data_IF_923224939685
#
_entry.id   IF_923224939685
#
_cell.length_a   1.000
_cell.length_b   1.000
_cell.length_c   1.000
_cell.angle_alpha   90.00
_cell.angle_beta   90.00
_cell.angle_gamma   90.00
#
_symmetry.space_group_name_H-M   'P 1'
#
loop_
_entity.id
_entity.type
_entity.pdbx_description
1 polymer ?
#
# COMPACT_ATOMS: atom_id res chain seq x y z
N UNK A 1 7.61 13.99 -14.12
CA UNK A 1 7.43 15.16 -13.96
C UNK A 1 7.13 15.24 -12.40
N UNK A 2 7.69 15.10 -11.62
CA UNK A 2 6.97 15.37 -10.50
C UNK A 2 6.41 16.83 -9.10
N UNK A 3 5.12 16.26 -8.46
CA UNK A 3 4.78 17.52 -7.64
C UNK A 3 4.46 18.41 -8.18
N UNK A 4 4.37 18.94 -9.27
CA UNK A 4 3.31 20.14 -10.08
C UNK A 4 2.00 20.62 -9.55
N UNK A 5 1.07 19.38 -8.52
CA UNK A 5 0.33 19.55 -7.90
C UNK A 5 0.60 20.29 -6.56
N UNK A 6 1.53 20.18 -6.16
CA UNK A 6 2.00 20.70 -5.09
C UNK A 6 1.34 20.31 -3.91
N UNK A 7 0.67 19.19 -3.39
CA UNK A 7 -0.39 18.78 -2.41
C UNK A 7 0.09 17.46 -2.12
N UNK A 8 1.31 17.24 -1.76
CA UNK A 8 1.82 15.93 -1.97
C UNK A 8 2.28 15.92 -0.37
N UNK A 9 1.27 14.85 0.63
CA UNK A 9 1.23 14.97 1.84
C UNK A 9 2.18 13.82 2.47
N UNK A 10 2.70 12.84 2.25
CA UNK A 10 3.41 11.61 2.06
C UNK A 10 4.31 11.33 0.48
N UNK A 11 5.43 10.86 0.82
CA UNK A 11 6.63 10.45 -0.01
C UNK A 11 7.36 9.50 0.14
N UNK A 12 7.48 8.35 -0.26
CA UNK A 12 8.04 7.08 0.27
C UNK A 12 9.47 7.55 0.07
N UNK A 13 10.36 7.03 0.96
CA UNK A 13 11.82 6.88 0.80
C UNK A 13 12.51 8.53 1.28
N UNK A 14 11.30 9.28 1.87
CA UNK A 14 11.78 10.94 1.84
C UNK A 14 12.16 10.83 3.21
N UNK A 15 13.20 11.87 3.41
CA UNK A 15 13.65 12.14 5.24
C UNK A 15 12.22 13.17 5.31
N UNK A 16 12.04 13.15 6.65
CA UNK A 16 11.14 14.26 7.39
C UNK A 16 11.86 15.67 7.96
N UNK A 17 12.75 15.75 7.82
CA UNK A 17 13.49 17.47 7.64
C UNK A 17 13.09 17.74 5.82
N UNK A 18 13.50 16.54 5.16
CA UNK A 18 12.82 17.35 3.50
C UNK A 18 11.63 16.88 2.93
N UNK A 19 10.47 17.46 3.63
CA UNK A 19 9.13 16.90 2.86
C UNK A 19 9.16 17.35 1.68
N UNK A 20 8.04 16.64 1.01
CA UNK A 20 7.67 16.91 -0.35
C UNK A 20 6.63 18.51 -0.02
N UNK A 21 6.66 19.09 -1.56
CA UNK A 21 6.13 20.15 -1.49
C UNK A 21 3.96 20.04 -1.61
N UNK A 22 3.96 20.90 -0.72
CA UNK A 22 2.38 20.07 -0.41
C UNK A 22 1.92 21.63 0.08
N UNK A 23 2.16 22.63 -0.21
CA UNK A 23 1.74 24.12 0.00
C UNK A 23 -0.25 24.39 -0.28
N UNK A 24 -0.33 23.48 -0.94
CA UNK A 24 -1.64 23.23 -1.56
C UNK A 24 -2.80 22.38 -0.80
N UNK A 25 -2.36 22.28 0.45
CA UNK A 25 -3.13 20.81 1.36
C UNK A 25 -4.73 21.39 1.79
N UNK A 26 -4.90 22.41 1.63
CA UNK A 26 -6.47 22.64 1.57
C UNK A 26 -7.45 22.26 0.70
N UNK A 27 -8.00 20.97 1.47
CA UNK A 27 -8.72 20.06 -0.08
C UNK A 27 -9.66 19.25 0.71
N UNK A 28 -10.77 18.64 0.18
CA UNK A 28 -11.48 17.59 1.21
C UNK A 28 -11.05 16.72 1.16
N UNK A 29 -10.98 15.47 1.55
CA UNK A 29 -10.37 14.32 1.69
C UNK A 29 -11.58 13.36 0.45
N UNK A 30 -11.18 12.62 -0.12
CA UNK A 30 -12.51 12.09 -0.73
C UNK A 30 -12.56 10.57 -0.26
N UNK A 31 -13.75 10.04 -0.45
CA UNK A 31 -13.89 8.30 -0.29
C UNK A 31 -14.59 7.71 -1.27
N UNK A 32 -14.25 6.43 -1.27
CA UNK A 32 -15.26 5.97 -2.10
C UNK A 32 -15.89 5.00 -1.10
N UNK A 33 -17.21 4.73 -1.31
CA UNK A 33 -18.17 3.86 -0.02
C UNK A 33 -18.83 2.28 -1.23
N UNK A 34 -18.28 1.26 -0.56
CA UNK A 34 -18.68 0.40 -0.86
C UNK A 34 -19.83 -0.37 -0.27
N UNK A 35 -20.90 -0.35 -0.51
CA UNK A 35 -21.98 -0.82 -0.24
C UNK A 35 -22.08 -2.25 -0.28
N UNK A 36 -21.87 -3.59 0.02
CA UNK A 36 -21.94 -4.79 -0.12
C UNK A 36 -23.50 -5.50 -0.54
N UNK A 37 -23.91 -4.77 0.47
CA UNK A 37 -25.65 -5.23 0.56
C UNK A 37 -26.41 -4.89 -0.44
N UNK A 38 -25.71 -4.11 -1.10
CA UNK A 38 -26.62 -4.05 -2.73
C UNK A 38 -25.85 -4.32 -3.76
N UNK A 39 -24.44 -4.60 -3.91
CA UNK A 39 -23.84 -5.39 -4.94
C UNK A 39 -24.52 -6.72 -5.48
N UNK A 40 -24.38 -6.55 -6.98
CA UNK A 40 -25.33 -7.92 -7.42
C UNK A 40 -24.01 -8.67 -7.93
N UNK A 41 -22.40 -8.30 -7.82
CA UNK A 41 -21.42 -9.07 -8.51
C UNK A 41 -21.50 -9.23 -10.17
N UNK A 42 -22.26 -8.08 -10.65
CA UNK A 42 -22.32 -8.51 -12.11
C UNK A 42 -20.75 -8.09 -12.69
N UNK A 43 -19.55 -7.49 -12.01
CA UNK A 43 -18.35 -7.04 -12.44
C UNK A 43 -18.51 -5.68 -13.36
N UNK A 44 -19.74 -5.04 -13.31
CA UNK A 44 -19.60 -3.60 -14.26
C UNK A 44 -18.08 -2.70 -14.05
N UNK A 45 -17.90 -2.84 -12.34
CA UNK A 45 -16.68 -2.31 -12.00
C UNK A 45 -14.91 -2.82 -12.41
N UNK A 46 -15.27 -3.81 -12.84
CA UNK A 46 -13.83 -4.36 -13.42
C UNK A 46 -13.61 -3.77 -14.67
N UNK A 47 -15.01 -4.23 -15.61
CA UNK A 47 -14.74 -3.93 -17.08
C UNK A 47 -14.25 -2.76 -17.33
N UNK A 48 -15.68 -1.57 -16.37
CA UNK A 48 -15.46 -0.07 -16.24
C UNK A 48 -13.66 0.18 -16.00
N UNK A 49 -13.19 0.07 -14.97
CA UNK A 49 -11.61 0.45 -14.54
C UNK A 49 -10.80 0.43 -15.66
N UNK A 50 -10.80 -1.46 -16.42
CA UNK A 50 -10.13 -1.98 -17.23
C UNK A 50 -9.87 -0.69 -18.49
N UNK A 51 -11.35 -0.75 -18.93
CA UNK A 51 -11.73 0.33 -19.96
C UNK A 51 -11.40 1.74 -20.37
N UNK A 52 -11.34 2.48 -19.07
CA UNK A 52 -10.75 3.72 -18.91
C UNK A 52 -9.14 4.05 -18.65
N UNK A 53 -8.85 2.88 -17.79
CA UNK A 53 -7.54 2.85 -17.70
C UNK A 53 -5.98 1.94 -18.60
N UNK A 54 -7.08 1.98 -19.82
CA UNK A 54 -6.62 1.53 -21.16
C UNK A 54 -5.89 0.26 -20.74
N UNK A 55 -6.08 -1.07 -19.97
CA UNK A 55 -5.49 -2.28 -19.62
C UNK A 55 -6.33 -3.78 -20.17
N UNK A 56 -5.75 -4.59 -20.20
CA UNK A 56 -6.68 -6.01 -20.21
C UNK A 56 -5.66 -6.94 -20.11
N UNK A 57 -6.47 -7.84 -18.92
CA UNK A 57 -5.92 -8.92 -18.12
C UNK A 57 -5.54 -9.93 -19.68
N UNK A 58 -5.21 -11.28 -19.81
CA UNK A 58 -5.21 -12.23 -20.26
C UNK A 58 -6.83 -12.96 -20.19
N UNK A 59 -7.39 -13.66 -21.19
CA UNK A 59 -8.53 -14.76 -21.12
C UNK A 59 -8.36 -15.55 -20.05
N UNK A 60 -8.92 -15.66 -18.82
CA UNK A 60 -8.61 -16.55 -17.61
C UNK A 60 -9.07 -17.95 -17.68
N UNK A 61 -9.31 -18.51 -16.94
CA UNK A 61 -10.21 -19.97 -16.93
C UNK A 61 -11.34 -19.66 -15.83
N UNK A 62 -12.17 -20.71 -16.10
CA UNK A 62 -13.50 -21.05 -15.17
C UNK A 62 -12.50 -22.51 -14.37
N UNK A 63 -12.76 -22.02 -12.67
CA UNK A 63 -11.94 -23.14 -11.96
C UNK A 63 -13.01 -23.85 -10.94
N UNK A 64 -14.23 -23.66 -11.03
CA UNK A 64 -15.19 -23.62 -10.92
C UNK A 64 -16.09 -23.03 -9.75
N UNK A 65 -15.44 -21.41 -9.50
CA UNK A 65 -16.40 -20.53 -8.81
C UNK A 65 -16.79 -19.10 -10.06
N UNK A 66 -17.19 -18.15 -9.68
CA UNK A 66 -17.30 -16.91 -10.80
C UNK A 66 -16.18 -16.00 -10.21
N UNK A 67 -15.30 -16.10 -9.65
CA UNK A 67 -13.71 -14.96 -9.30
C UNK A 67 -13.46 -15.44 -10.80
N UNK A 68 -13.30 -14.25 -11.56
CA UNK A 68 -12.80 -13.92 -12.64
C UNK A 68 -12.18 -12.75 -13.10
N UNK A 69 -10.93 -12.11 -13.08
CA UNK A 69 -9.85 -12.71 -13.00
C UNK A 69 -9.38 -12.88 -11.31
N UNK A 70 -9.24 -13.95 -11.14
CA UNK A 70 -9.26 -14.62 -9.67
C UNK A 70 -8.46 -13.85 -8.88
N UNK A 71 -7.08 -13.42 -8.89
CA UNK A 71 -6.73 -11.78 -8.28
C UNK A 71 -6.57 -10.91 -9.29
N UNK A 72 -6.36 -10.01 -8.11
CA UNK A 72 -5.58 -8.68 -9.05
C UNK A 72 -4.29 -9.25 -9.65
N UNK A 73 -4.42 -7.76 -11.05
CA UNK A 73 -3.15 -8.20 -11.54
C UNK A 73 -2.52 -6.74 -11.80
N UNK A 74 -1.38 -6.78 -12.33
CA UNK A 74 -0.80 -5.44 -13.25
C UNK A 74 -1.92 -4.93 -14.23
N UNK A 75 -2.06 -5.90 -14.89
CA UNK A 75 -3.82 -5.54 -15.79
C UNK A 75 -5.23 -5.59 -15.35
N UNK A 76 -5.38 -5.85 -13.94
CA UNK A 76 -6.51 -6.30 -13.07
C UNK A 76 -6.45 -5.28 -12.30
N UNK A 77 -7.20 -4.06 -12.00
CA UNK A 77 -6.89 -3.32 -10.55
C UNK A 77 -7.65 -2.92 -10.04
N UNK A 78 -8.89 -4.22 -9.98
CA UNK A 78 -10.05 -4.20 -8.85
C UNK A 78 -10.40 -5.78 -9.69
N UNK A 79 -10.97 -6.58 -9.11
CA UNK A 79 -12.14 -7.77 -9.21
C UNK A 79 -12.78 -7.83 -8.12
N UNK A 80 -14.05 -8.74 -8.35
CA UNK A 80 -14.97 -9.25 -7.41
C UNK A 80 -14.58 -10.36 -6.78
N UNK A 81 -14.76 -10.27 -5.79
CA UNK A 81 -14.58 -11.75 -4.86
C UNK A 81 -15.77 -12.39 -4.31
N UNK A 82 -16.51 -13.62 -4.42
CA UNK A 82 -17.07 -14.07 -4.35
C UNK A 82 -17.30 -15.08 -2.62
N UNK A 83 -17.68 -15.25 -2.38
CA UNK A 83 -18.12 -16.26 -0.77
C UNK A 83 -19.51 -16.95 -0.49
N UNK A 84 -19.87 -18.13 -0.76
CA UNK A 84 -20.40 -18.49 -0.11
C UNK A 84 -20.40 -19.36 1.02
N UNK A 85 -21.47 -18.76 2.07
CA UNK A 85 -21.67 -18.99 3.67
C UNK A 85 -22.89 -19.03 4.30
N UNK A 86 -22.97 -20.24 4.75
CA UNK A 86 -23.74 -20.50 6.01
C UNK A 86 -24.19 -19.61 6.90
N UNK A 87 -25.24 -18.65 6.84
CA UNK A 87 -25.41 -17.79 8.62
C UNK A 87 -26.36 -18.10 8.88
N UNK A 88 -26.74 -18.16 10.17
CA UNK A 88 -28.22 -18.55 10.82
C UNK A 88 -29.18 -19.56 9.61
N UNK A 89 -28.65 -20.78 9.79
CA UNK A 89 -29.35 -21.88 8.79
C UNK A 89 -29.86 -21.65 7.24
N UNK A 90 -29.28 -20.41 6.68
CA UNK A 90 -29.40 -19.67 5.82
C UNK A 90 -28.22 -19.77 4.97
N UNK A 91 -28.41 -19.64 3.10
CA UNK A 91 -27.56 -19.45 2.40
C UNK A 91 -26.93 -18.28 2.25
N UNK A 92 -25.92 -17.68 2.41
CA UNK A 92 -26.07 -15.81 1.93
C UNK A 92 -24.30 -15.65 0.72
N UNK A 93 -24.85 -15.44 -0.14
CA UNK A 93 -23.81 -15.03 -1.38
C UNK A 93 -23.07 -13.67 -0.79
N UNK A 94 -22.25 -13.56 -0.36
CA UNK A 94 -21.14 -12.27 -0.09
C UNK A 94 -20.67 -12.04 -1.14
N UNK A 95 -20.46 -11.18 -1.50
CA UNK A 95 -20.02 -10.60 -2.80
C UNK A 95 -19.13 -8.90 -2.41
N UNK A 96 -17.86 -9.18 -2.67
CA UNK A 96 -17.11 -8.10 -2.19
C UNK A 96 -16.34 -7.46 -3.69
N UNK A 97 -16.40 -5.93 -3.79
CA UNK A 97 -15.26 -5.65 -4.61
C UNK A 97 -13.93 -5.37 -3.78
N UNK A 98 -12.77 -6.04 -4.71
CA UNK A 98 -11.84 -5.79 -3.92
C UNK A 98 -10.89 -5.36 -4.80
N UNK A 99 -9.90 -4.66 -4.40
CA UNK A 99 -8.63 -3.75 -4.81
C UNK A 99 -7.81 -2.40 -3.75
N UNK A 100 -7.22 -1.60 -4.32
CA UNK A 100 -6.58 -0.46 -2.82
C UNK A 100 -7.76 0.05 -2.38
N UNK A 101 -7.10 0.02 -0.97
CA UNK A 101 -7.95 0.67 0.52
C UNK A 101 -7.62 2.27 0.26
N UNK A 102 -6.68 2.60 -0.60
CA UNK A 102 -5.79 3.96 -0.68
C UNK A 102 -5.81 4.79 1.20
N UNK A 103 -5.18 3.65 2.22
CA UNK A 103 -4.95 4.20 3.30
C UNK A 103 -4.52 5.05 3.98
N UNK A 104 -4.60 5.86 4.83
CA UNK A 104 -4.29 7.18 5.77
C UNK A 104 -3.10 7.11 6.11
N UNK A 105 -2.64 5.32 6.57
CA UNK A 105 -1.33 5.52 6.74
C UNK A 105 -0.63 4.11 5.85
N UNK A 106 -0.28 4.50 5.03
CA UNK A 106 -0.03 3.32 3.53
C UNK A 106 0.55 2.52 3.72
N UNK A 107 1.11 1.44 4.20
CA UNK A 107 2.27 0.53 4.50
C UNK A 107 3.08 -0.17 3.61
N UNK A 108 2.38 0.22 2.24
CA UNK A 108 2.74 0.45 1.01
C UNK A 108 4.17 1.42 0.51
N UNK A 109 3.49 2.47 0.92
CA UNK A 109 4.25 3.96 0.66
C UNK A 109 5.77 3.34 2.10
N UNK A 110 5.24 2.63 3.45
CA UNK A 110 6.26 2.47 4.45
C UNK A 110 7.50 2.01 3.96
N UNK A 111 7.23 0.98 3.19
CA UNK A 111 7.53 -0.33 2.80
C UNK A 111 8.75 0.33 1.72
N UNK A 112 8.29 0.99 0.82
CA UNK A 112 8.99 1.23 -0.22
C UNK A 112 10.60 1.79 -0.05
N UNK A 113 11.11 1.44 -0.84
CA UNK A 113 12.66 2.15 -0.29
C UNK A 113 12.85 3.08 -1.69
N UNK A 114 12.27 3.56 -2.62
CA UNK A 114 12.30 3.86 -3.95
C UNK A 114 11.78 5.75 -3.70
N UNK A 115 12.58 7.07 -3.64
CA UNK A 115 12.16 7.72 -3.28
C UNK A 115 11.01 8.44 -4.56
N UNK A 116 9.97 8.78 -3.96
CA UNK A 116 8.86 9.12 -4.29
C UNK A 116 8.46 8.15 -5.31
N UNK A 117 8.75 7.40 -5.25
CA UNK A 117 7.50 5.73 -6.44
C UNK A 117 6.82 5.64 -5.62
N UNK A 118 5.89 5.93 -4.63
CA UNK A 118 4.68 5.62 -3.82
C UNK A 118 4.72 7.31 -2.88
N UNK A 119 3.18 8.02 -3.45
CA UNK A 119 3.06 9.29 -3.27
C UNK A 119 1.39 9.39 -2.04
N UNK A 120 1.39 10.17 -1.40
CA UNK A 120 -0.43 10.38 -1.12
C UNK A 120 0.18 12.00 -1.16
N UNK A 121 -1.78 12.09 -1.81
CA UNK A 121 -2.45 13.84 -2.36
C UNK A 121 -3.09 14.06 -0.80
N UNK A 122 -3.11 15.21 -0.74
CA UNK A 122 -4.24 16.01 0.18
C UNK A 122 -5.17 15.50 0.54
N UNK A 123 -6.33 15.11 -0.78
CA UNK A 123 -7.33 14.64 -0.89
C UNK A 123 -7.79 12.84 -0.13
N UNK A 124 -6.31 12.24 -0.12
CA UNK A 124 -6.32 10.91 0.41
C UNK A 124 -5.72 9.59 -0.59
N UNK A 125 -5.59 10.30 -1.83
CA UNK A 125 -5.44 9.61 -2.71
C UNK A 125 -3.78 8.84 -2.68
N UNK A 126 -3.69 7.64 -2.74
CA UNK A 126 -2.43 6.55 -2.77
C UNK A 126 -2.00 6.39 -3.83
N UNK A 127 -0.96 6.70 -4.66
CA UNK A 127 -0.35 6.83 -5.78
C UNK A 127 0.74 6.18 -6.11
N UNK A 128 0.95 5.63 -7.61
CA UNK A 128 2.37 5.18 -7.92
C UNK A 128 2.89 5.81 -8.88
N UNK A 129 3.93 6.72 -8.29
CA UNK A 129 4.73 7.43 -9.58
C UNK A 129 5.69 6.23 -10.27
N UNK A 130 5.61 5.70 -11.59
CA UNK A 130 5.82 4.42 -11.92
C UNK A 130 7.65 4.91 -12.62
N UNK A 131 7.93 6.25 -12.85
CA UNK A 131 9.06 6.40 -13.05
C UNK A 131 10.48 6.13 -11.94
N UNK A 132 9.92 5.98 -10.91
CA UNK A 132 10.54 6.14 -9.56
C UNK A 132 10.85 4.91 -9.28
N UNK A 133 9.86 3.89 -10.31
CA UNK A 133 9.61 2.53 -9.24
C UNK A 133 10.45 1.43 -9.92
N UNK A 134 11.42 1.17 -8.81
CA UNK A 134 12.79 -0.24 -9.02
C UNK A 134 12.09 -1.56 -9.14
N UNK A 135 10.80 -2.16 -9.13
CA UNK A 135 10.32 -3.50 -9.17
C UNK A 135 10.79 -4.43 -7.92
N UNK A 136 11.43 -3.45 -6.66
CA UNK A 136 11.37 -4.30 -5.54
C UNK A 136 10.39 -5.47 -4.93
N UNK A 137 9.22 -4.90 -4.97
CA UNK A 137 8.11 -5.55 -4.28
C UNK A 137 8.09 -5.37 -2.66
N UNK A 138 8.92 -4.91 -2.08
CA UNK A 138 8.55 -4.46 -0.59
C UNK A 138 7.36 -3.86 -0.41
N UNK A 139 6.60 -2.98 -1.13
CA UNK A 139 5.04 -2.54 -1.20
C UNK A 139 3.98 -3.57 -1.22
N UNK A 140 4.81 -4.61 -1.60
CA UNK A 140 3.46 -5.83 -1.81
C UNK A 140 3.25 -6.23 -0.14
N UNK A 141 4.56 -6.99 0.26
CA UNK A 141 4.87 -7.18 1.76
C UNK A 141 4.25 -6.36 2.29
N UNK A 142 4.10 -4.98 2.63
CA UNK A 142 4.21 -3.84 3.36
C UNK A 142 2.71 -3.58 3.16
N UNK A 143 2.02 -3.66 2.04
CA UNK A 143 0.43 -3.81 2.04
C UNK A 143 -0.35 -4.08 2.74
N UNK A 144 -1.84 -4.25 3.93
CA UNK A 144 -1.85 -5.07 5.18
C UNK A 144 -2.88 -6.10 4.11
N UNK A 145 -3.46 -5.36 2.95
CA UNK A 145 -4.64 -5.94 2.01
C UNK A 145 -3.73 -6.54 0.96
N UNK A 146 -2.48 -6.64 1.05
CA UNK A 146 -1.84 -7.17 -0.46
C UNK A 146 -2.53 -6.96 -1.85
N UNK A 147 -2.28 -5.65 -2.01
CA UNK A 147 -3.16 -4.99 -3.19
C UNK A 147 -1.68 -5.32 -3.98
N UNK A 148 -0.51 -4.29 -4.10
CA UNK A 148 0.12 -4.38 -5.03
C UNK A 148 0.43 -5.46 -6.12
N UNK A 149 0.28 -5.57 -7.53
CA UNK A 149 1.04 -6.57 -8.21
C UNK A 149 1.98 -6.07 -8.79
N UNK A 150 3.00 -6.49 -9.27
CA UNK A 150 4.03 -6.76 -10.43
C UNK A 150 4.17 -6.78 -11.32
N UNK A 151 4.09 -5.81 -12.57
CA UNK A 151 4.11 -5.80 -14.13
C UNK A 151 5.48 -6.79 -14.69
N UNK A 152 5.29 -7.78 -15.06
CA UNK A 152 6.55 -8.19 -15.65
C UNK A 152 7.35 -7.77 -16.84
N UNK A 153 6.33 -6.81 -17.48
CA UNK A 153 6.75 -6.41 -18.71
C UNK A 153 7.61 -4.94 -18.26
N UNK A 154 7.71 -4.60 -17.52
CA UNK A 154 8.52 -3.08 -16.91
C UNK A 154 8.66 -2.88 -15.99
N UNK A 155 8.92 -4.05 -15.09
CA UNK A 155 9.09 -4.47 -13.45
C UNK A 155 8.76 -3.46 -12.98
N UNK A 156 7.27 -2.84 -13.18
CA UNK A 156 6.80 -1.80 -12.06
C UNK A 156 5.23 -2.29 -11.25
N UNK A 157 5.48 -1.84 -10.43
CA UNK A 157 4.39 -2.55 -9.77
C UNK A 157 2.77 -1.38 -9.92
N UNK A 158 1.69 -2.05 -10.03
CA UNK A 158 0.64 -1.21 -10.17
C UNK A 158 -0.59 -1.74 -9.03
N UNK A 159 -1.23 -0.70 -9.23
CA UNK A 159 -3.03 -1.08 -8.18
C UNK A 159 -4.18 -0.25 -8.85
N UNK A 160 -5.53 0.21 -8.29
CA UNK A 160 -6.04 1.07 -8.49
C UNK A 160 -5.18 2.55 -7.79
N UNK A 161 -5.71 3.22 -8.57
CA UNK A 161 -5.14 4.89 -8.97
C UNK A 161 -6.14 5.67 -7.77
N UNK A 162 -7.22 5.24 -7.53
CA UNK A 162 -9.01 6.01 -7.12
C UNK A 162 -9.00 6.99 -8.48
N UNK A 163 -8.55 6.44 -9.75
CA UNK A 163 -8.44 6.92 -10.72
C UNK A 163 -8.31 8.57 -10.39
N UNK A 164 -7.54 9.04 -10.09
CA UNK A 164 -6.59 9.83 -9.89
C UNK A 164 -6.74 11.05 -10.91
N UNK A 165 -6.61 10.75 -12.43
CA UNK A 165 -6.70 11.46 -13.58
C UNK A 165 -8.09 11.62 -13.65
N UNK A 166 -9.12 11.31 -13.31
CA UNK A 166 -10.66 11.96 -13.32
C UNK A 166 -10.57 12.82 -11.73
N UNK A 167 -10.69 12.20 -10.89
CA UNK A 167 -11.03 13.33 -9.15
C UNK A 167 -9.77 14.37 -9.37
N UNK A 168 -8.83 14.42 -10.14
CA UNK A 168 -8.48 15.65 -10.27
C UNK A 168 -8.80 16.92 -10.77
N UNK A 169 -9.44 16.66 -11.85
CA UNK A 169 -10.34 17.54 -12.80
C UNK A 169 -11.94 17.34 -12.55
N UNK A 170 -12.27 16.79 -11.25
CA UNK A 170 -13.60 16.98 -10.88
C UNK A 170 -14.79 15.59 -11.24
N UNK A 171 -14.29 15.17 -11.73
CA UNK A 171 -15.08 13.89 -11.87
C UNK A 171 -15.06 12.75 -11.17
N UNK A 172 -16.43 11.78 -11.31
CA UNK A 172 -16.06 10.73 -10.06
C UNK A 172 -15.12 9.56 -11.03
N UNK A 173 -14.63 8.14 -10.17
CA UNK A 173 -13.85 7.46 -10.49
C UNK A 173 -14.92 6.35 -11.47
N UNK A 174 -14.44 5.30 -12.56
CA UNK A 174 -15.47 5.24 -13.52
C UNK A 174 -16.34 3.80 -12.75
N UNK A 175 -15.34 2.96 -12.06
CA UNK A 175 -16.32 2.17 -11.50
C UNK A 175 -17.08 2.28 -10.48
N UNK A 176 -17.54 3.56 -9.94
CA UNK A 176 -18.50 4.16 -9.36
C UNK A 176 -19.45 4.43 -10.72
N UNK A 177 -19.44 5.65 -10.82
CA UNK A 177 -20.01 5.26 -11.96
C UNK A 177 -20.68 4.86 -13.08
N UNK A 178 -20.39 3.54 -13.52
CA UNK A 178 -20.81 2.62 -13.92
C UNK A 178 -21.73 1.68 -13.22
N UNK A 179 -21.32 1.72 -11.82
CA UNK A 179 -21.91 0.96 -10.83
C UNK A 179 -23.79 0.50 -10.98
N UNK A 180 -24.29 -0.24 -11.24
CA UNK A 180 -25.84 -0.37 -11.94
C UNK A 180 -27.04 -0.54 -10.53
N UNK A 181 -26.33 -0.49 -9.60
CA UNK A 181 -27.62 -0.94 -8.30
C UNK A 181 -27.21 0.69 -7.65
N UNK A 182 -26.18 1.00 -7.75
CA UNK A 182 -25.26 2.60 -6.82
C UNK A 182 -25.10 1.76 -5.89
N UNK A 183 -24.55 0.45 -5.60
CA UNK A 183 -23.33 -0.06 -4.39
C UNK A 183 -21.98 0.80 -4.15
N UNK A 184 -21.69 1.64 -4.98
CA UNK A 184 -20.80 2.19 -5.05
C UNK A 184 -20.82 3.54 -4.92
N UNK A 185 -20.71 4.27 -4.03
CA UNK A 185 -20.58 5.59 -4.10
C UNK A 185 -19.68 6.27 -3.50
N UNK A 186 -19.44 7.97 -4.25
CA UNK A 186 -17.73 8.70 -3.93
C UNK A 186 -18.81 10.25 -3.57
N UNK A 187 -17.79 10.94 -2.87
CA UNK A 187 -17.90 12.37 -2.16
C UNK A 187 -16.83 12.37 -1.79
N UNK A 188 -16.80 13.74 -0.74
CA UNK A 188 -16.07 13.59 0.76
C UNK A 188 -16.18 12.63 1.56
N UNK A 189 -15.11 12.08 2.02
CA UNK A 189 -15.28 11.55 3.40
C UNK A 189 -16.25 11.04 4.30
N UNK A 190 -16.45 12.82 4.97
CA UNK A 190 -17.38 12.73 5.87
C UNK A 190 -18.71 12.01 5.32
N UNK A 191 -19.20 12.88 3.99
CA UNK A 191 -20.17 12.64 3.25
C UNK A 191 -20.40 11.07 3.43
N UNK A 192 -19.35 10.48 2.72
CA UNK A 192 -19.35 8.51 2.75
C UNK A 192 -19.49 8.18 4.36
N UNK A 193 -19.05 8.68 4.92
CA UNK A 193 -19.40 8.25 6.50
C UNK A 193 -21.24 8.14 7.16
N UNK A 194 -21.19 9.54 6.94
CA UNK A 194 -23.03 9.79 6.58
C UNK A 194 -24.11 8.92 6.21
N UNK A 195 -23.54 8.87 5.01
CA UNK A 195 -24.20 7.44 4.32
C UNK A 195 -24.46 6.22 4.64
N UNK A 196 -22.67 6.15 4.82
CA UNK A 196 -22.40 4.79 5.33
C UNK A 196 -23.40 4.67 7.05
N UNK A 197 -23.16 5.27 8.06
CA UNK A 197 -23.78 5.32 9.00
C UNK A 197 -25.40 5.31 9.09
N UNK A 198 -26.09 5.69 7.63
CA UNK A 198 -27.77 5.43 7.51
C UNK A 198 -28.31 4.48 7.25
N UNK A 199 -26.75 4.01 6.19
CA UNK A 199 -26.95 2.67 5.97
C UNK A 199 -27.24 1.24 6.41
N UNK A 200 -26.01 1.51 7.81
CA UNK A 200 -26.47 0.48 8.47
C UNK A 200 -27.53 0.67 9.48
N UNK A 201 -27.75 1.87 10.49
CA UNK A 201 -29.13 1.76 10.51
C UNK A 201 -30.19 1.19 9.87
N UNK A 202 -30.42 1.27 8.67
CA UNK A 202 -31.46 0.33 7.98
C UNK A 202 -31.21 -0.78 7.81
N UNK A 203 -30.24 -1.32 7.85
CA UNK A 203 -29.52 -2.40 7.36
C UNK A 203 -30.06 -3.28 9.38
N UNK A 204 -29.32 -2.49 10.43
CA UNK A 204 -30.02 -3.33 11.68
C UNK A 204 -31.88 -3.12 11.82
N UNK A 205 -32.58 -2.39 11.63
CA UNK A 205 -33.73 -2.58 11.00
C UNK A 205 -34.35 -3.82 10.23
N UNK A 206 -33.53 -4.46 9.31
CA UNK A 206 -33.48 -5.72 8.74
C UNK A 206 -33.14 -6.85 9.55
N UNK A 207 -32.68 -6.62 10.59
CA UNK A 207 -32.47 -8.01 11.11
C UNK A 207 -30.78 -8.26 11.64
N UNK A 208 -29.81 -7.19 10.97
CA UNK A 208 -28.34 -7.40 10.48
C UNK A 208 -27.83 -6.45 11.77
N UNK A 209 -27.58 -7.43 12.89
CA UNK A 209 -27.52 -6.78 14.22
C UNK A 209 -25.84 -6.13 13.99
N UNK A 210 -25.14 -6.84 13.66
CA UNK A 210 -23.77 -6.89 13.33
C UNK A 210 -23.58 -5.87 11.79
N UNK A 211 -24.14 -5.09 11.52
CA UNK A 211 -24.23 -4.10 10.13
C UNK A 211 -23.37 -3.27 10.72
N UNK A 212 -22.39 -2.70 9.57
CA UNK A 212 -21.32 -2.10 10.13
C UNK A 212 -19.95 -1.10 9.12
N UNK A 213 -19.90 -0.01 9.60
CA UNK A 213 -18.84 0.35 8.42
C UNK A 213 -17.43 -0.07 8.54
N UNK A 214 -16.96 -0.44 7.73
CA UNK A 214 -15.41 -1.09 7.57
C UNK A 214 -14.46 -0.05 7.10
N UNK A 215 -13.78 0.37 8.52
CA UNK A 215 -13.05 1.59 8.24
C UNK A 215 -11.71 1.57 9.02
N UNK A 216 -10.73 0.83 8.87
CA UNK A 216 -9.94 0.13 10.07
C UNK A 216 -8.72 1.58 10.21
N UNK A 217 -8.94 1.49 11.55
CA UNK A 217 -7.83 2.31 12.46
C UNK A 217 -6.83 1.95 12.11
N UNK A 218 -6.37 0.74 12.70
CA UNK A 218 -4.96 0.15 11.87
C UNK A 218 -4.16 0.90 11.30
N UNK A 219 -4.97 1.10 10.18
CA UNK A 219 -4.18 2.03 9.07
C UNK A 219 -4.49 3.35 9.05
N UNK A 220 -5.30 3.94 10.05
CA UNK A 220 -5.66 5.44 10.23
C UNK A 220 -6.85 5.31 9.41
N UNK A 221 -7.58 4.76 9.21
CA UNK A 221 -8.86 4.64 8.05
C UNK A 221 -8.56 4.40 6.64
N UNK A 222 -9.81 4.33 6.22
CA UNK A 222 -9.45 4.48 4.58
C UNK A 222 -10.45 4.99 3.62
N UNK A 223 -9.59 5.36 2.61
CA UNK A 223 -10.47 6.22 1.44
C UNK A 223 -11.06 5.99 0.39
N UNK A 224 -11.43 3.77 0.71
CA UNK A 224 -12.13 3.01 0.34
C UNK A 224 -12.31 2.30 1.78
N UNK A 225 -14.38 2.71 1.91
CA UNK A 225 -14.81 1.85 2.87
C UNK A 225 -15.74 0.80 2.32
N UNK A 226 -16.24 0.27 3.26
CA UNK A 226 -17.09 -0.93 2.74
C UNK A 226 -18.59 -0.45 4.11
N UNK A 227 -19.69 -0.44 3.62
CA UNK A 227 -21.14 -1.41 4.12
C UNK A 227 -20.79 -2.66 4.45
N UNK A 228 -20.94 -3.21 5.59
CA UNK A 228 -20.96 -4.93 5.72
C UNK A 228 -22.11 -5.19 6.40
N UNK A 229 -23.02 -6.47 6.05
CA UNK A 229 -23.79 -7.07 6.94
C UNK A 229 -23.45 -7.32 7.96
N UNK A 230 -22.52 -7.89 8.23
CA UNK A 230 -21.34 -8.76 9.02
C UNK A 230 -19.87 -8.15 9.15
N UNK A 231 -19.96 -6.91 9.50
CA UNK A 231 -19.22 -6.06 10.42
C UNK A 231 -18.09 -6.26 11.39
N UNK A 232 -18.84 -7.32 12.40
CA UNK A 232 -18.23 -8.62 13.17
C UNK A 232 -17.27 -9.53 12.69
N UNK A 233 -17.52 -9.71 11.49
CA UNK A 233 -16.50 -11.10 10.36
C UNK A 233 -16.58 -10.41 9.23
N UNK A 234 -15.58 -9.95 9.19
CA UNK A 234 -15.33 -8.91 7.83
C UNK A 234 -14.30 -10.25 7.17
N UNK A 235 -13.71 -10.94 7.71
CA UNK A 235 -13.01 -12.19 6.83
C UNK A 235 -14.32 -13.17 5.74
N UNK A 236 -15.36 -13.24 6.47
CA UNK A 236 -16.50 -13.73 5.41
C UNK A 236 -16.26 -13.22 3.89
N UNK A 237 -16.15 -12.08 3.90
CA UNK A 237 -16.14 -11.39 2.59
C UNK A 237 -14.82 -11.57 1.58
N UNK A 238 -14.35 -13.57 1.41
CA UNK A 238 -13.27 -13.68 0.96
C UNK A 238 -11.91 -12.95 1.61
N UNK A 239 -11.91 -13.09 2.92
CA UNK A 239 -10.52 -12.39 3.83
C UNK A 239 -10.30 -11.27 3.99
N UNK A 240 -10.95 -10.79 3.70
CA UNK A 240 -10.97 -9.16 4.27
C UNK A 240 -10.79 -9.05 5.53
N UNK A 241 -9.29 -8.42 6.34
CA UNK A 241 -8.90 -8.46 7.36
C UNK A 241 -9.83 -7.99 8.08
N UNK A 242 -9.85 -8.39 9.49
CA UNK A 242 -10.23 -8.17 10.85
C UNK A 242 -9.78 -6.65 11.38
N UNK A 243 -8.52 -6.71 11.86
CA UNK A 243 -7.88 -5.60 12.10
C UNK A 243 -6.76 -5.79 11.32
N UNK A 244 -6.88 -4.79 9.98
CA UNK A 244 -5.54 -4.89 9.40
C UNK A 244 -4.62 -3.46 9.78
N UNK A 245 -3.09 -3.66 10.06
CA UNK A 245 -2.25 -2.55 10.41
C UNK A 245 -1.15 -2.97 9.74
N UNK A 246 -0.63 -2.15 9.59
CA UNK A 246 0.81 -2.62 8.98
C UNK A 246 1.68 -3.30 10.31
N UNK A 247 2.67 -4.16 9.71
CA UNK A 247 3.46 -5.31 10.38
C UNK A 247 4.29 -4.30 11.06
N UNK A 248 4.53 -5.44 12.12
CA UNK A 248 5.06 -4.45 13.31
C UNK A 248 6.81 -4.78 13.08
N UNK A 249 7.10 -6.06 12.51
CA UNK A 249 8.35 -5.80 11.86
C UNK A 249 8.48 -5.02 10.43
N UNK A 250 7.73 -4.41 10.09
CA UNK A 250 7.39 -3.23 9.20
C UNK A 250 8.25 -2.28 9.88
N UNK A 251 7.12 -1.91 10.85
CA UNK A 251 6.97 -0.71 11.65
C UNK A 251 9.02 -0.82 12.33
N UNK A 252 9.52 -1.64 12.93
CA UNK A 252 10.97 -1.76 13.33
C UNK A 252 11.93 -1.30 12.18
N UNK A 253 11.61 -2.35 10.94
CA UNK A 253 12.65 -2.10 10.02
C UNK A 253 12.72 -1.11 9.22
N UNK A 254 11.97 -0.52 9.16
CA UNK A 254 11.70 0.91 8.41
C UNK A 254 11.43 2.18 9.73
N UNK A 255 11.61 1.85 10.64
CA UNK A 255 11.26 2.68 11.77
C UNK A 255 12.73 2.69 12.48
N UNK A 256 12.57 2.10 13.98
CA UNK A 256 13.52 2.31 14.70
C UNK A 256 15.30 1.40 14.27
N UNK A 257 15.21 0.70 13.59
CA UNK A 257 16.38 -0.22 12.90
C UNK A 257 17.19 1.24 12.46
N UNK A 258 16.89 2.07 11.24
CA UNK A 258 17.46 3.26 10.63
C UNK A 258 18.39 4.13 10.89
N UNK A 259 18.07 4.85 12.17
CA UNK A 259 18.82 5.50 13.46
C UNK A 259 19.70 4.57 14.01
N UNK A 260 19.44 3.66 14.44
CA UNK A 260 20.11 2.68 15.09
C UNK A 260 21.22 2.25 14.41
N UNK A 261 21.27 1.53 12.98
CA UNK A 261 22.05 1.41 12.21
C UNK A 261 23.15 2.30 12.38
N UNK A 262 22.53 3.45 11.55
CA UNK A 262 23.48 4.79 11.22
C UNK A 262 24.29 5.51 12.61
N UNK A 263 23.55 5.15 13.30
CA UNK A 263 24.38 5.09 14.83
C UNK A 263 25.37 4.32 14.93
N UNK A 264 24.94 3.12 14.84
CA UNK A 264 26.03 1.83 15.15
C UNK A 264 27.57 2.34 14.46
N UNK A 265 27.13 2.40 12.36
CA UNK A 265 28.36 2.98 11.78
C UNK A 265 29.05 4.22 12.04
N UNK A 266 28.35 5.09 12.61
CA UNK A 266 29.41 6.15 13.10
C UNK A 266 30.35 6.06 14.06
N UNK A 267 29.81 5.22 15.49
CA UNK A 267 30.49 4.56 16.34
C UNK A 267 31.21 3.69 16.04
N UNK A 268 31.21 2.80 15.15
CA UNK A 268 32.17 1.78 14.24
C UNK A 268 33.69 2.78 13.90
N UNK A 269 32.91 3.36 12.72
CA UNK A 269 33.75 4.66 11.83
C UNK A 269 34.87 5.00 12.81
N UNK A 270 33.87 5.94 14.18
CA UNK A 270 35.18 6.79 15.37
C UNK A 270 35.79 5.77 15.97
N UNK A 271 35.33 4.30 16.51
CA UNK A 271 36.40 3.26 17.12
C UNK A 271 37.55 3.21 16.23
N UNK A 272 37.20 2.97 15.16
CA UNK A 272 38.12 1.98 13.88
C UNK A 272 38.97 3.28 13.65
N UNK A 273 39.03 4.73 13.74
CA UNK A 273 39.85 5.89 13.74
C UNK A 273 40.59 6.37 14.38
N UNK A 274 39.98 6.03 16.06
CA UNK A 274 40.21 6.34 17.18
C UNK A 274 41.95 5.46 17.62
N UNK A 275 41.42 4.07 17.35
CA UNK A 275 42.17 2.44 17.58
C UNK A 275 43.54 2.99 16.52
N UNK A 276 43.15 3.17 14.98
CA UNK A 276 44.64 3.41 14.21
C UNK A 276 45.14 4.33 15.10
N UNK A 277 44.90 5.63 15.29
CA UNK A 277 45.63 6.74 15.64
C UNK A 277 46.08 6.20 17.22
N UNK A 278 45.66 6.03 17.91
CA UNK A 278 46.07 5.35 18.84
C UNK A 278 46.90 4.40 19.31
N UNK A 279 46.45 3.35 18.25
CA UNK A 279 47.77 1.71 18.75
C UNK A 279 48.73 2.23 17.12
N UNK A 280 48.20 2.76 16.23
CA UNK A 280 49.41 2.56 15.24
C UNK A 280 49.11 1.27 14.39
N UNK A 281 49.49 1.46 13.03
CA UNK A 281 49.14 0.11 12.03
C UNK A 281 50.09 -1.32 12.60
N UNK A 282 49.78 -1.90 12.32
CA UNK A 282 50.27 -3.29 12.89
C UNK A 282 51.52 -3.46 11.42
N UNK A 283 52.58 -3.39 11.92
CA UNK A 283 53.69 -3.77 10.65
C UNK A 283 54.54 -5.37 11.30
N UNK A 284 54.76 -5.76 9.73
CA UNK A 284 55.71 -6.94 10.03
C UNK A 284 56.91 -6.62 10.10
N UNK A 285 57.55 -7.30 11.75
CA UNK A 285 58.83 -6.86 12.18
C UNK A 285 60.09 -6.96 11.10
N UNK A 286 60.78 -6.04 10.70
CA UNK A 286 61.97 -5.85 10.34
C UNK A 286 63.13 -7.16 10.73
N UNK A 287 62.36 -8.61 10.36
CA UNK A 287 63.60 -9.47 10.72
C UNK A 287 64.73 -9.19 8.99
N UNK A 288 64.06 -8.30 7.86
CA UNK A 288 64.59 -7.75 7.06
C UNK A 288 65.97 -6.83 7.14
N UNK A 289 66.12 -5.81 8.45
CA UNK A 289 67.36 -5.38 9.06
C UNK A 289 68.80 -5.97 9.79
N UNK A 290 68.40 -6.69 9.90
CA UNK A 290 69.50 -7.98 10.25
C UNK A 290 70.30 -8.79 9.80
N UNK A 291 69.51 -9.02 8.54
CA UNK A 291 70.02 -9.85 7.36
C UNK A 291 70.90 -8.73 6.63
N UNK A 292 70.82 -7.71 6.58
CA UNK A 292 72.07 -7.23 5.79
C UNK A 292 73.22 -6.51 7.21
N UNK A 293 73.00 -6.43 8.27
CA UNK A 293 74.51 -6.01 9.17
C UNK A 293 75.09 -7.66 9.16
N UNK A 294 74.73 -9.01 8.81
CA UNK A 294 75.41 -9.99 9.17
C UNK A 294 76.11 -10.16 8.40
N UNK A 295 76.34 -9.57 7.00
CA UNK A 295 77.01 -9.96 5.85
C UNK A 295 78.03 -8.97 5.61
N UNK A 296 78.28 -7.74 6.25
CA UNK A 296 79.21 -7.16 6.31
C UNK A 296 80.52 -7.54 7.26
N UNK A 297 80.02 -7.88 8.72
CA UNK A 297 81.07 -8.55 9.46
C UNK A 297 81.72 -9.47 8.80
N UNK A 298 81.67 -10.53 8.18
CA UNK A 298 81.84 -11.78 7.77
C UNK A 298 82.74 -11.44 6.37
N UNK A 299 83.03 -10.16 5.94
CA UNK A 299 84.00 -9.65 4.85
C UNK A 299 85.03 -8.48 5.15
N UNK A 300 85.47 -8.87 6.50
CA UNK A 300 86.56 -8.01 6.97
C UNK A 300 87.19 -9.77 7.51
#
# INVERSE_FOLDING_TARGET
MAYQSQDIIRRSATNGFTPAPQARDHQEEVAKLIDVTTCIGCKACQVACSEWNDIRDEVGNNVGVYDNPADLTAKSWTVMRFSEVEQNDKLEWLIRKDGCMHCADPGCLKACPAEGAIIQYANGIVDFQSEQCIGCGYCIAGCPFNVPRLNPEDNRVYKCTLCVDRVTVGQEPACVKTCPTGAIHFGSKEDMKTLAGERVAELKTRGYDNAGLYDPAGVGGTHVMYVLHHADKPNLYHGLPENPEISETVKFWKGVWKPLAAFGFAATFAASVFHYVGVGPNRAEEEDDNLHEEKDEVRK
#
